data_IF_817754262271
#
_entry.id   IF_817754262271
#
_cell.length_a   1.000
_cell.length_b   1.000
_cell.length_c   1.000
_cell.angle_alpha   90.00
_cell.angle_beta   90.00
_cell.angle_gamma   90.00
#
_symmetry.space_group_name_H-M   'P 1'
#
loop_
_entity.id
_entity.type
_entity.pdbx_description
1 polymer ?
#
# COMPACT_ATOMS: atom_id res chain seq x y z
N UNK A 1 18.53 -3.56 5.83
CA UNK A 1 19.49 -4.11 5.01
C UNK A 1 19.99 -5.16 5.51
N UNK A 2 20.56 -5.50 6.55
CA UNK A 2 21.59 -6.36 7.04
C UNK A 2 20.31 -8.04 7.17
N UNK A 3 18.79 -7.68 7.61
CA UNK A 3 17.84 -9.06 7.53
C UNK A 3 17.67 -9.30 5.58
N UNK A 4 17.70 -8.50 4.67
CA UNK A 4 17.89 -8.57 3.45
C UNK A 4 18.69 -9.74 3.15
N UNK A 5 19.95 -8.85 3.31
CA UNK A 5 21.27 -10.60 3.29
C UNK A 5 21.17 -11.54 3.63
N UNK A 6 20.40 -12.04 4.88
CA UNK A 6 20.42 -12.82 5.21
C UNK A 6 18.85 -13.75 4.89
N UNK A 7 18.46 -13.20 3.59
CA UNK A 7 17.03 -13.76 3.58
C UNK A 7 15.72 -13.62 4.47
N UNK A 8 15.86 -13.03 5.49
CA UNK A 8 14.58 -13.44 6.52
C UNK A 8 13.37 -12.71 5.93
N UNK A 9 13.42 -11.79 5.03
CA UNK A 9 12.86 -10.79 4.44
C UNK A 9 11.67 -11.67 3.04
N UNK A 10 12.23 -12.89 3.00
CA UNK A 10 11.55 -13.64 2.14
C UNK A 10 10.90 -14.91 2.68
N UNK A 11 10.98 -15.18 3.55
CA UNK A 11 9.90 -16.34 4.29
C UNK A 11 8.42 -16.48 3.88
N UNK A 12 7.96 -14.96 4.03
CA UNK A 12 6.28 -15.01 3.84
C UNK A 12 5.87 -15.70 2.09
N UNK A 13 7.20 -14.99 1.21
CA UNK A 13 6.64 -14.90 -0.30
C UNK A 13 6.81 -16.17 -0.83
N UNK A 14 6.16 -16.64 -1.77
CA UNK A 14 5.83 -17.51 -2.91
C UNK A 14 7.85 -18.37 -3.21
N UNK A 15 7.96 -19.36 -3.55
CA UNK A 15 8.62 -19.63 -3.87
C UNK A 15 9.47 -19.27 -5.58
N UNK A 16 8.51 -19.18 -6.00
CA UNK A 16 8.03 -18.93 -7.83
C UNK A 16 8.41 -17.09 -7.78
N UNK A 17 8.35 -16.57 -6.87
CA UNK A 17 8.36 -15.15 -6.86
C UNK A 17 9.65 -14.60 -6.15
N UNK A 18 10.56 -15.94 -5.70
CA UNK A 18 12.05 -16.06 -4.90
C UNK A 18 11.78 -15.99 -3.69
N UNK A 19 10.83 -16.35 -3.31
CA UNK A 19 10.71 -16.35 -1.61
C UNK A 19 10.77 -17.64 -0.63
N UNK A 20 10.42 -17.87 0.19
CA UNK A 20 10.53 -19.67 1.15
C UNK A 20 9.67 -20.38 0.74
N UNK A 21 8.00 -19.65 0.87
CA UNK A 21 7.32 -20.92 1.48
C UNK A 21 7.17 -20.66 2.60
N UNK A 22 7.71 -20.12 3.73
CA UNK A 22 7.62 -20.35 5.23
C UNK A 22 6.82 -19.93 5.84
N UNK A 23 6.01 -19.27 6.30
CA UNK A 23 4.78 -18.62 7.29
C UNK A 23 5.46 -18.42 8.56
N UNK A 24 5.66 -19.72 8.78
CA UNK A 24 6.22 -20.31 10.45
C UNK A 24 7.77 -19.37 10.65
N UNK A 25 8.41 -19.83 9.68
CA UNK A 25 9.49 -18.50 9.61
C UNK A 25 9.19 -17.11 9.90
N UNK A 26 8.60 -17.07 8.77
CA UNK A 26 8.32 -15.33 9.24
C UNK A 26 7.61 -14.76 9.95
N UNK A 27 6.79 -15.45 10.91
CA UNK A 27 6.40 -15.16 11.98
C UNK A 27 7.11 -15.52 13.44
N UNK A 28 8.25 -16.46 13.23
CA UNK A 28 9.32 -16.60 14.73
C UNK A 28 10.07 -15.22 14.22
N UNK A 29 10.64 -14.83 12.89
CA UNK A 29 11.74 -13.65 12.74
C UNK A 29 11.13 -12.51 12.94
N UNK A 30 9.71 -12.19 12.59
CA UNK A 30 8.85 -11.07 13.00
C UNK A 30 8.89 -11.10 14.63
N UNK A 31 8.61 -12.18 16.03
CA UNK A 31 8.75 -12.15 17.31
C UNK A 31 9.99 -12.06 17.58
N UNK A 32 10.90 -12.73 16.81
CA UNK A 32 12.43 -12.19 17.76
C UNK A 32 13.16 -10.89 17.38
N UNK A 33 12.33 -10.37 16.26
CA UNK A 33 12.90 -8.65 16.38
C UNK A 33 12.62 -7.94 17.71
N UNK A 34 11.46 -7.66 18.32
CA UNK A 34 11.18 -7.41 19.38
C UNK A 34 12.13 -7.70 20.46
N UNK A 35 13.00 -8.65 20.62
CA UNK A 35 13.87 -8.46 21.32
C UNK A 35 15.51 -7.80 21.49
N UNK A 36 15.70 -7.15 19.79
CA UNK A 36 16.35 -6.46 19.78
C UNK A 36 16.16 -5.17 19.59
N UNK A 37 14.85 -4.53 19.20
CA UNK A 37 14.00 -3.16 18.70
C UNK A 37 12.93 -3.15 18.26
N UNK A 38 12.08 -2.80 19.04
CA UNK A 38 10.32 -3.12 18.84
C UNK A 38 10.31 -1.77 17.75
N UNK A 39 10.84 -1.10 17.07
CA UNK A 39 10.61 -0.25 16.18
C UNK A 39 11.20 -1.17 14.64
N UNK A 40 12.15 -2.06 14.67
CA UNK A 40 12.75 -2.83 13.55
C UNK A 40 12.00 -3.69 13.56
N UNK A 41 10.93 -4.20 14.29
CA UNK A 41 10.06 -5.38 14.21
C UNK A 41 8.58 -4.92 13.80
N UNK A 42 8.72 -3.58 14.09
CA UNK A 42 7.04 -2.70 13.47
C UNK A 42 7.42 -2.47 12.28
N UNK A 43 8.70 -2.10 11.71
CA UNK A 43 8.98 -1.74 10.25
C UNK A 43 9.37 -2.72 9.90
N UNK A 44 9.96 -3.80 10.17
CA UNK A 44 9.31 -5.18 8.91
C UNK A 44 8.23 -5.56 8.84
N UNK A 45 7.48 -5.67 9.76
CA UNK A 45 6.03 -5.80 9.33
C UNK A 45 5.54 -4.89 8.58
N UNK A 46 5.71 -3.35 8.43
CA UNK A 46 4.69 -2.77 7.41
C UNK A 46 5.16 -2.74 6.29
N UNK A 47 6.69 -3.19 6.01
CA UNK A 47 7.33 -3.18 5.31
C UNK A 47 7.16 -4.73 3.91
N UNK A 48 7.07 -5.71 4.58
CA UNK A 48 6.82 -7.10 4.18
C UNK A 48 5.43 -7.84 4.61
N UNK A 49 5.02 -7.67 6.07
CA UNK A 49 4.05 -7.77 6.59
C UNK A 49 2.60 -7.00 6.01
N UNK A 50 2.65 -5.99 5.59
CA UNK A 50 1.45 -4.66 4.99
C UNK A 50 1.66 -5.18 3.54
N UNK A 51 2.77 -3.69 3.39
CA UNK A 51 2.67 -3.13 1.90
C UNK A 51 3.25 -4.47 1.06
N UNK A 52 4.45 -5.19 1.12
CA UNK A 52 4.44 -6.32 0.39
C UNK A 52 3.19 -7.55 0.42
N UNK A 53 2.92 -7.62 1.32
CA UNK A 53 1.43 -8.79 1.49
C UNK A 53 0.11 -8.51 0.67
N UNK A 54 -0.05 -6.88 0.57
CA UNK A 54 -0.90 -5.95 -0.22
C UNK A 54 -0.65 -6.50 -1.33
N UNK A 55 0.68 -5.87 -1.77
CA UNK A 55 0.67 -6.46 -3.65
C UNK A 55 0.74 -7.67 -3.46
N UNK A 56 1.30 -8.47 -3.05
CA UNK A 56 0.96 -10.05 -3.09
C UNK A 56 -0.26 -10.30 -3.12
N UNK A 57 -1.28 -10.33 -2.01
CA UNK A 57 -2.52 -10.66 -2.18
C UNK A 57 -3.59 -10.11 -2.63
N UNK A 58 -3.43 -9.14 -3.43
CA UNK A 58 -4.62 -8.20 -4.28
C UNK A 58 -4.06 -7.70 -5.34
N UNK A 59 -2.86 -7.74 -5.83
CA UNK A 59 -2.51 -7.72 -6.77
C UNK A 59 -2.19 -9.19 -7.87
N UNK A 60 -1.88 -9.30 -9.33
CA UNK A 60 -1.95 -10.04 -10.02
C UNK A 60 -0.57 -10.34 -10.09
N UNK A 61 0.13 -11.55 -11.44
CA UNK A 61 1.39 -11.86 -12.51
C UNK A 61 1.83 -10.92 -12.18
N UNK A 62 1.39 -9.47 -13.29
CA UNK A 62 1.92 -8.04 -13.16
C UNK A 62 2.72 -7.85 -11.60
N UNK A 63 1.67 -7.55 -10.81
CA UNK A 63 2.09 -6.73 -10.21
C UNK A 63 3.07 -7.43 -9.42
N UNK A 64 3.00 -8.91 -9.42
CA UNK A 64 4.36 -9.93 -8.62
C UNK A 64 5.67 -9.69 -9.32
N UNK A 65 5.39 -10.03 -10.34
CA UNK A 65 6.44 -9.90 -11.21
C UNK A 65 7.33 -8.13 -11.20
N UNK A 66 6.08 -6.93 -11.18
CA UNK A 66 7.29 -5.87 -11.33
C UNK A 66 7.29 -5.08 -10.17
N UNK A 67 6.97 -5.21 -9.22
CA UNK A 67 6.82 -4.81 -7.85
C UNK A 67 7.37 -5.40 -6.72
N UNK A 68 7.53 -6.97 -6.48
CA UNK A 68 7.68 -7.94 -5.58
C UNK A 68 9.43 -7.94 -5.25
N UNK A 69 9.81 -7.81 -6.13
CA UNK A 69 11.39 -7.96 -6.40
C UNK A 69 12.47 -6.75 -5.81
N UNK A 70 11.61 -5.24 -5.87
CA UNK A 70 12.16 -4.44 -5.54
C UNK A 70 11.66 -4.31 -3.79
N UNK A 71 10.60 -4.66 -3.19
CA UNK A 71 10.06 -4.90 -2.04
C UNK A 71 10.89 -6.17 -1.48
N UNK A 72 11.03 -6.98 -1.78
CA UNK A 72 11.91 -8.44 -0.82
C UNK A 72 12.81 -7.94 -0.98
N UNK A 73 13.87 -7.10 -1.57
CA UNK A 73 15.28 -7.00 -1.53
C UNK A 73 15.29 -5.17 -0.96
N UNK A 74 14.26 -4.82 -0.71
CA UNK A 74 14.35 -3.18 0.33
C UNK A 74 14.99 -2.24 -0.84
N UNK A 75 14.44 -2.34 -2.10
CA UNK A 75 14.79 -0.96 -2.88
C UNK A 75 14.28 -0.29 -3.28
N UNK A 76 12.67 -0.86 -2.72
CA UNK A 76 11.69 0.14 -2.60
C UNK A 76 11.12 -0.28 -1.38
N UNK A 77 11.51 1.43 -0.06
CA UNK A 77 10.64 0.83 0.75
C UNK A 77 9.54 1.20 0.92
N UNK A 78 8.47 0.97 1.38
CA UNK A 78 7.02 0.92 1.34
C UNK A 78 6.15 1.35 2.34
N UNK A 79 5.00 1.78 1.82
CA UNK A 79 3.83 2.34 3.35
C UNK A 79 2.58 1.85 2.86
N UNK A 80 1.79 1.21 3.46
CA UNK A 80 0.64 0.91 3.89
C UNK A 80 -0.26 1.82 4.11
N UNK A 81 -1.00 2.38 3.28
CA UNK A 81 -1.68 3.64 3.29
C UNK A 81 -3.09 3.83 3.03
N UNK A 82 -4.28 3.05 3.95
CA UNK A 82 -5.57 2.80 4.26
C UNK A 82 -6.13 3.70 5.27
N UNK A 83 -6.29 3.82 6.77
CA UNK A 83 -6.14 5.08 8.13
C UNK A 83 -6.60 6.36 7.19
N UNK A 84 -7.65 7.51 7.59
CA UNK A 84 -7.16 8.74 7.46
C UNK A 84 -7.19 9.12 9.05
N UNK A 85 -7.23 10.50 9.20
CA UNK A 85 -7.35 11.26 9.83
C UNK A 85 -8.43 11.65 10.25
N UNK A 86 -9.79 11.19 9.89
CA UNK A 86 -11.72 11.19 10.22
C UNK A 86 -11.93 10.02 9.77
N UNK A 87 -11.01 8.81 9.49
CA UNK A 87 -11.58 7.21 9.53
C UNK A 87 -10.42 6.62 9.94
N UNK A 88 -10.28 6.04 11.06
CA UNK A 88 -9.49 5.08 11.54
C UNK A 88 -10.24 3.76 11.74
N UNK A 89 -11.34 3.78 12.35
CA UNK A 89 -11.97 2.33 12.02
C UNK A 89 -12.94 2.08 10.77
N UNK A 90 -13.33 3.01 10.59
CA UNK A 90 -14.69 3.02 9.19
C UNK A 90 -13.79 3.29 8.44
N UNK A 91 -13.19 2.40 7.29
CA UNK A 91 -11.84 2.26 6.66
C UNK A 91 -13.08 2.33 5.05
N UNK A 92 -14.25 1.90 5.59
CA UNK A 92 -15.23 1.81 4.21
C UNK A 92 -15.27 3.19 3.72
N UNK A 93 -15.48 4.30 4.47
CA UNK A 93 -15.64 5.63 4.11
C UNK A 93 -14.58 6.72 4.14
N UNK A 94 -13.10 6.31 3.82
CA UNK A 94 -12.87 6.77 3.94
C UNK A 94 -12.72 7.77 2.09
N UNK A 95 -12.26 8.71 2.45
CA UNK A 95 -12.10 10.08 1.48
C UNK A 95 -11.78 10.54 0.38
N UNK A 96 -9.98 10.10 0.19
CA UNK A 96 -8.96 9.97 -0.89
C UNK A 96 -9.94 9.03 -1.81
N UNK A 97 -9.69 9.47 -3.01
CA UNK A 97 -10.28 9.18 -4.13
C UNK A 97 -9.33 8.70 -5.17
N UNK A 98 -10.08 7.70 -6.47
CA UNK A 98 -9.16 7.34 -7.33
C UNK A 98 -9.86 7.74 -8.73
N UNK A 99 -10.25 8.77 -9.13
CA UNK A 99 -10.94 8.60 -10.66
C UNK A 99 -9.98 7.85 -12.00
N UNK A 100 -10.59 7.45 -12.53
CA UNK A 100 -10.25 7.02 -13.95
C UNK A 100 -10.25 7.58 -15.02
N UNK A 101 -9.66 8.05 -15.92
CA UNK A 101 -9.56 8.83 -17.03
C UNK A 101 -9.11 7.62 -18.16
N UNK A 102 -10.24 7.51 -19.07
CA UNK A 102 -9.66 6.59 -19.85
C UNK A 102 -9.24 7.40 -21.46
N UNK A 103 -9.03 8.31 -21.51
CA UNK A 103 -8.80 9.14 -22.72
C UNK A 103 -6.80 9.04 -22.46
N UNK A 104 -6.28 9.18 -20.88
CA UNK A 104 -4.81 8.53 -20.81
C UNK A 104 -4.85 7.31 -20.43
N UNK A 105 -5.88 6.83 -19.74
CA UNK A 105 -6.02 5.23 -19.10
C UNK A 105 -4.80 4.99 -17.30
N UNK A 106 -5.31 6.39 -17.15
CA UNK A 106 -4.61 6.65 -15.81
C UNK A 106 -5.49 7.05 -14.76
N UNK A 107 -5.49 6.17 -13.56
CA UNK A 107 -6.27 7.12 -12.59
C UNK A 107 -5.64 8.20 -11.64
N UNK A 108 -6.19 9.49 -11.45
CA UNK A 108 -5.92 10.62 -10.64
C UNK A 108 -6.40 10.13 -8.79
N UNK A 109 -5.80 10.38 -8.83
CA UNK A 109 -5.65 10.47 -6.83
C UNK A 109 -5.59 11.62 -6.71
N UNK A 110 -6.65 11.65 -5.11
CA UNK A 110 -6.81 12.86 -4.99
C UNK A 110 -7.26 12.59 -3.44
N UNK A 111 -6.82 13.69 -2.47
CA UNK A 111 -7.57 13.82 -1.02
C UNK A 111 -8.12 14.99 -0.99
N UNK A 112 -9.26 15.42 -0.75
CA UNK A 112 -10.03 16.19 -0.68
C UNK A 112 -10.17 17.65 0.20
N UNK A 113 -10.25 16.73 1.27
CA UNK A 113 -9.38 17.68 2.66
C UNK A 113 -8.60 17.18 3.95
N UNK A 114 -8.12 17.76 4.60
CA UNK A 114 -7.25 17.32 5.87
C UNK A 114 -7.88 16.09 6.69
N UNK A 115 -9.26 15.98 6.31
CA UNK A 115 -10.31 14.64 7.29
C UNK A 115 -9.61 13.62 6.56
N UNK A 116 -9.32 13.79 5.25
CA UNK A 116 -8.98 12.27 4.20
C UNK A 116 -7.24 12.19 4.25
N UNK A 117 -6.57 12.71 4.72
CA UNK A 117 -5.44 12.73 4.71
C UNK A 117 -5.12 11.43 5.40
N UNK A 118 -4.02 10.48 4.54
CA UNK A 118 -3.60 9.27 5.10
C UNK A 118 -2.83 9.16 6.35
N UNK A 119 -3.10 8.97 7.64
CA UNK A 119 -2.55 8.78 9.43
C UNK A 119 -2.21 7.99 9.93
N UNK A 120 -0.90 8.29 10.06
CA UNK A 120 -0.34 7.29 11.27
C UNK A 120 0.49 6.05 10.43
N UNK A 121 0.77 6.67 9.27
CA UNK A 121 1.09 5.57 8.38
C UNK A 121 2.84 5.35 8.40
N UNK A 122 3.21 4.30 8.43
CA UNK A 122 4.78 3.73 8.60
C UNK A 122 5.40 3.94 7.68
N UNK A 123 6.77 4.43 7.74
CA UNK A 123 7.84 4.97 6.59
C UNK A 123 7.35 6.37 5.46
N UNK A 124 6.35 6.79 5.76
CA UNK A 124 5.22 7.73 5.21
C UNK A 124 6.34 9.10 5.50
N UNK A 125 6.43 9.61 6.36
CA UNK A 125 7.46 10.58 6.49
C UNK A 125 8.86 11.18 5.88
N UNK A 126 9.36 9.95 5.71
CA UNK A 126 10.64 9.63 5.08
C UNK A 126 11.03 8.77 4.14
N UNK A 127 11.34 7.87 4.63
CA UNK A 127 11.74 6.68 3.81
C UNK A 127 11.07 5.91 3.03
N UNK A 128 9.29 5.73 2.77
CA UNK A 128 8.61 5.76 2.07
C UNK A 128 8.83 5.83 0.22
N UNK A 129 9.30 5.04 -0.56
CA UNK A 129 8.95 5.49 -2.17
C UNK A 129 7.94 5.08 -2.86
N UNK A 130 7.10 4.47 -2.33
CA UNK A 130 6.31 3.88 -2.86
C UNK A 130 5.10 3.70 -1.73
N UNK A 131 3.59 3.19 -2.21
CA UNK A 131 2.26 2.82 -0.77
C UNK A 131 1.60 1.98 -1.93
N UNK A 132 1.04 1.05 -0.88
CA UNK A 132 -0.53 0.65 -1.49
C UNK A 132 -1.37 1.62 -0.08
N UNK A 133 -2.18 2.35 -1.43
CA UNK A 133 -3.03 3.67 -1.38
C UNK A 133 -4.55 3.03 -1.41
N UNK A 134 -5.21 2.91 -0.40
CA UNK A 134 -6.93 2.91 -0.06
C UNK A 134 -7.34 3.93 -0.08
N UNK A 135 -8.24 3.68 -1.64
CA UNK A 135 -8.83 4.70 -1.98
C UNK A 135 -10.20 4.25 -2.83
N UNK A 136 -11.53 5.70 -3.17
CA UNK A 136 -12.90 5.10 -3.65
C UNK A 136 -12.32 5.36 -4.90
N UNK A 137 -12.27 4.40 -5.36
CA UNK A 137 -12.56 3.87 -6.86
C UNK A 137 -13.37 4.78 -7.76
N UNK A 138 -13.62 5.59 -8.85
CA UNK A 138 -14.62 6.26 -9.77
C UNK A 138 -14.16 5.65 -10.94
N UNK A 139 -15.00 5.52 -11.58
CA UNK A 139 -15.39 5.01 -13.07
C UNK A 139 -16.33 5.39 -13.95
N UNK A 140 -16.53 5.84 -15.10
CA UNK A 140 -17.91 6.28 -15.66
C UNK A 140 -18.63 7.38 -14.89
N UNK A 141 -18.31 7.96 -13.74
CA UNK A 141 -19.28 8.85 -12.97
C UNK A 141 -19.14 8.46 -11.80
N UNK A 142 -19.30 6.52 -11.36
CA UNK A 142 -19.69 5.55 -10.81
C UNK A 142 -18.70 5.96 -9.47
N UNK A 143 -18.96 5.83 -8.61
CA UNK A 143 -18.00 4.99 -7.30
C UNK A 143 -18.20 3.50 -6.89
N UNK A 144 -17.16 2.58 -7.48
CA UNK A 144 -17.07 1.60 -7.35
C UNK A 144 -16.40 1.09 -5.72
N UNK A 145 -16.51 1.64 -4.54
CA UNK A 145 -16.10 1.42 -3.44
C UNK A 145 -14.43 1.61 -3.45
N UNK A 146 -13.98 0.63 -2.17
CA UNK A 146 -12.93 1.20 -2.12
C UNK A 146 -11.88 -0.05 -2.42
N UNK A 147 -10.68 0.38 -2.85
CA UNK A 147 -9.83 -0.70 -3.72
C UNK A 147 -8.37 0.02 -3.46
N UNK A 148 -7.56 -0.50 -4.15
CA UNK A 148 -6.08 -0.60 -3.59
C UNK A 148 -5.01 -0.38 -4.52
N UNK A 149 -4.39 0.29 -4.34
CA UNK A 149 -3.29 1.33 -5.53
C UNK A 149 -1.69 1.49 -5.49
N UNK A 150 -1.07 0.72 -6.07
CA UNK A 150 0.56 0.79 -6.10
C UNK A 150 1.18 2.49 -6.21
N UNK A 151 1.39 3.21 -5.68
CA UNK A 151 1.49 4.38 -5.69
C UNK A 151 2.94 5.23 -5.46
N UNK A 152 3.78 5.42 -6.39
CA UNK A 152 4.70 5.95 -6.37
C UNK A 152 4.35 7.30 -5.40
N UNK A 153 5.39 7.31 -4.44
CA UNK A 153 5.65 8.51 -3.23
C UNK A 153 7.12 9.19 -3.63
N UNK A 154 7.76 8.92 -3.85
CA UNK A 154 9.21 9.39 -3.87
C UNK A 154 10.39 8.52 -4.63
N UNK A 155 11.37 9.66 -5.55
CA UNK A 155 12.32 9.16 -6.49
C UNK A 155 13.59 9.74 -5.37
N UNK A 156 14.62 8.88 -5.21
CA UNK A 156 15.99 9.45 -4.71
C UNK A 156 15.53 10.49 -3.84
N UNK A 157 14.77 9.98 -2.91
CA UNK A 157 14.04 10.84 -1.49
C UNK A 157 13.73 12.10 -1.35
N UNK A 158 12.72 12.43 -2.75
CA UNK A 158 12.56 13.50 -2.67
C UNK A 158 10.51 13.23 -3.61
N UNK A 159 9.56 14.00 -2.95
CA UNK A 159 8.88 13.56 -2.90
C UNK A 159 8.44 13.83 -4.86
N UNK A 160 7.41 12.80 -5.21
CA UNK A 160 7.43 13.39 -6.56
C UNK A 160 5.81 14.13 -6.63
N UNK A 161 5.76 15.05 -7.84
CA UNK A 161 4.50 15.81 -8.34
C UNK A 161 3.50 15.86 -7.68
N UNK A 162 2.67 16.94 -6.74
CA UNK A 162 1.12 16.23 -5.95
C UNK A 162 1.34 15.69 -5.05
N UNK A 163 2.73 14.69 -4.73
CA UNK A 163 2.09 14.09 -3.81
C UNK A 163 2.88 14.70 -2.04
N UNK A 164 2.37 14.87 -1.01
CA UNK A 164 2.43 15.51 -0.01
C UNK A 164 2.69 14.60 1.48
N UNK A 165 3.90 14.67 2.23
CA UNK A 165 4.17 13.73 3.25
C UNK A 165 4.46 14.78 4.59
N UNK A 166 3.93 14.39 6.01
CA UNK A 166 3.99 15.36 7.13
C UNK A 166 4.82 14.30 7.76
N UNK A 167 5.30 14.38 8.72
CA UNK A 167 5.78 13.81 10.19
C UNK A 167 4.82 14.21 11.23
N UNK A 168 4.78 12.99 11.67
CA UNK A 168 3.75 12.68 13.23
C UNK A 168 4.38 13.39 14.34
N UNK A 169 5.80 13.68 14.19
CA UNK A 169 6.43 13.90 15.47
C UNK A 169 7.10 13.02 16.48
N UNK A 170 7.21 13.25 17.47
CA UNK A 170 7.92 12.35 18.26
C UNK A 170 6.62 11.42 19.06
N UNK A 171 6.90 10.08 19.58
CA UNK A 171 5.81 9.51 19.77
C UNK A 171 5.68 8.89 21.27
N UNK A 172 4.93 8.49 22.04
CA UNK A 172 5.09 7.82 23.38
C UNK A 172 5.89 6.28 23.25
N UNK A 173 6.31 5.74 22.05
CA UNK A 173 7.02 4.85 21.60
C UNK A 173 7.48 4.56 20.40
N UNK A 174 8.65 3.76 19.89
CA UNK A 174 8.26 3.26 18.69
C UNK A 174 8.99 4.36 17.76
N UNK A 175 9.48 5.10 18.15
CA UNK A 175 10.49 6.37 17.52
C UNK A 175 10.64 6.01 16.41
N UNK A 176 11.62 4.55 16.35
CA UNK A 176 12.44 4.56 14.87
C UNK A 176 11.59 4.41 13.66
N UNK A 177 9.94 4.65 13.81
CA UNK A 177 9.41 4.31 12.75
C UNK A 177 9.29 5.56 12.33
N UNK A 178 9.68 6.16 11.00
CA UNK A 178 8.97 7.69 10.64
C UNK A 178 7.18 7.62 9.98
N UNK A 179 6.83 7.80 11.30
CA UNK A 179 5.28 7.72 10.76
C UNK A 179 4.80 9.19 10.59
N UNK A 180 4.03 9.30 9.69
CA UNK A 180 3.71 10.24 8.83
C UNK A 180 2.19 10.60 8.15
N UNK A 181 1.63 11.52 8.07
CA UNK A 181 0.38 11.65 6.79
C UNK A 181 0.99 11.88 5.25
N UNK A 182 0.36 11.33 4.45
CA UNK A 182 0.07 11.58 3.18
C UNK A 182 -1.04 12.07 2.39
N UNK A 183 -1.12 12.78 1.48
CA UNK A 183 -1.67 13.31 1.25
C UNK A 183 -1.48 13.47 -0.47
N UNK A 184 -2.58 13.39 -1.36
CA UNK A 184 -2.09 13.16 -2.95
C UNK A 184 -2.96 14.41 -3.76
N UNK A 185 -2.40 15.59 -4.44
CA UNK A 185 -3.40 16.46 -4.97
C UNK A 185 -3.31 16.38 -7.11
N UNK A 186 -4.16 15.39 -7.54
CA UNK A 186 -3.97 15.45 -8.57
C UNK A 186 -3.18 14.35 -9.03
N UNK A 187 -2.69 13.17 -8.45
CA UNK A 187 -1.59 12.11 -8.81
C UNK A 187 -1.99 11.35 -9.32
N UNK A 188 -1.36 11.55 -10.84
CA UNK A 188 -1.63 10.48 -11.66
C UNK A 188 -1.02 9.36 -11.65
N UNK A 189 -1.71 7.74 -11.74
CA UNK A 189 -1.01 6.40 -11.68
C UNK A 189 -1.27 6.04 -12.98
N UNK A 190 -0.51 5.23 -13.40
CA UNK A 190 -1.35 3.93 -14.69
C UNK A 190 -2.02 3.04 -14.36
N UNK A 191 -2.99 2.58 -15.45
CA UNK A 191 -4.38 1.86 -15.12
C UNK A 191 -3.81 0.36 -14.40
N UNK A 192 -2.35 -0.18 -14.83
CA UNK A 192 -1.85 -0.85 -14.10
C UNK A 192 -1.10 -0.73 -12.82
N UNK A 193 -1.37 0.17 -12.28
CA UNK A 193 -1.15 0.69 -10.49
C UNK A 193 -2.73 -0.34 -9.81
N UNK A 194 -3.59 0.03 -10.32
CA UNK A 194 -4.58 -0.42 -9.61
C UNK A 194 -4.60 -2.03 -9.42
N UNK A 195 -4.29 -2.73 -7.53
CA UNK A 195 -4.01 -4.02 -7.05
C UNK A 195 -5.48 -5.03 -8.07
N UNK A 196 -5.25 -5.41 -9.08
CA UNK A 196 -6.10 -5.73 -9.84
C UNK A 196 -6.75 -7.11 -9.54
N UNK A 197 -6.94 -7.93 -8.69
CA UNK A 197 -7.24 -9.31 -8.71
C UNK A 197 -8.84 -9.87 -8.11
N UNK A 198 -9.19 -8.86 -7.34
CA UNK A 198 -10.86 -8.75 -7.44
C UNK A 198 -11.73 -7.87 -8.48
N UNK A 199 -11.11 -6.91 -8.74
CA UNK A 199 -11.95 -5.96 -9.69
C UNK A 199 -10.73 -5.04 -10.74
N UNK A 200 -11.19 -4.71 -11.70
CA UNK A 200 -10.42 -4.08 -12.79
C UNK A 200 -11.45 -3.00 -13.85
N UNK A 201 -10.66 -1.62 -14.08
CA UNK A 201 -11.31 -0.72 -14.86
C UNK A 201 -10.52 -1.04 -16.21
N UNK A 202 -11.53 -1.49 -17.05
CA UNK A 202 -11.04 -1.50 -18.90
C UNK A 202 -10.80 0.07 -18.88
N UNK A 203 -9.67 -0.50 -19.92
CA UNK A 203 -8.78 0.52 -20.85
C UNK A 203 -10.45 2.16 -21.42
N UNK A 204 -11.40 1.23 -21.70
CA UNK A 204 -12.62 2.11 -21.99
C UNK A 204 -13.39 3.21 -20.70
N UNK A 205 -12.79 2.52 -19.71
CA UNK A 205 -13.86 2.90 -18.03
C UNK A 205 -14.73 1.60 -17.85
N UNK A 206 -14.86 0.79 -18.58
CA UNK A 206 -15.93 0.11 -17.82
C UNK A 206 -15.35 -0.74 -16.31
N UNK A 207 -16.39 -0.94 -15.91
CA UNK A 207 -15.76 -1.45 -14.50
C UNK A 207 -16.11 -2.84 -14.39
N UNK A 208 -15.09 -4.01 -13.87
CA UNK A 208 -15.60 -5.42 -14.14
C UNK A 208 -15.27 -6.18 -12.53
N UNK A 209 -15.73 -6.85 -12.00
CA UNK A 209 -15.66 -7.66 -10.77
C UNK A 209 -16.60 -8.68 -10.54
N UNK A 210 -15.91 -10.02 -9.88
CA UNK A 210 -17.19 -11.17 -9.87
C UNK A 210 -17.81 -11.08 -8.46
N UNK A 211 -17.15 -10.01 -7.87
CA UNK A 211 -17.87 -9.68 -6.71
C UNK A 211 -19.07 -8.61 -6.91
N UNK A 212 -19.79 -8.22 -6.85
CA UNK A 212 -20.95 -7.34 -7.25
C UNK A 212 -21.21 -6.34 -6.16
N UNK A 213 -21.09 -6.89 -4.76
CA UNK A 213 -21.41 -6.29 -4.04
C UNK A 213 -20.15 -5.68 -3.12
N UNK A 214 -20.33 -4.11 -3.42
CA UNK A 214 -19.22 -3.12 -3.00
C UNK A 214 -18.52 -3.40 -1.63
N UNK A 215 -19.81 -4.20 -0.70
CA UNK A 215 -19.27 -4.06 0.58
C UNK A 215 -18.01 -4.97 1.17
N UNK A 216 -18.76 -6.36 0.23
CA UNK A 216 -18.68 -7.41 0.35
C UNK A 216 -16.86 -7.67 -0.63
N UNK A 217 -16.82 -7.02 -1.43
CA UNK A 217 -15.76 -6.60 -2.13
C UNK A 217 -14.74 -6.38 -1.30
N UNK A 218 -15.17 -5.31 -0.56
CA UNK A 218 -13.75 -4.78 0.50
C UNK A 218 -13.62 -5.73 1.16
N UNK A 219 -14.44 -6.22 2.30
CA UNK A 219 -13.89 -7.58 3.14
C UNK A 219 -13.11 -8.23 2.64
N UNK A 220 -13.33 -9.07 1.46
CA UNK A 220 -12.15 -9.62 0.68
C UNK A 220 -11.16 -9.62 0.78
N UNK A 221 -11.60 -8.18 0.09
CA UNK A 221 -9.73 -7.36 0.00
C UNK A 221 -9.12 -7.58 1.60
N UNK A 222 -10.06 -7.25 2.42
CA UNK A 222 -9.01 -7.06 3.61
C UNK A 222 -8.89 -8.11 3.94
N UNK A 223 -9.31 -9.49 4.06
CA UNK A 223 -9.53 -10.69 4.41
C UNK A 223 -8.26 -11.58 3.96
N UNK A 224 -7.68 -11.33 2.73
CA UNK A 224 -6.73 -11.40 2.47
C UNK A 224 -5.41 -10.63 2.54
N UNK A 225 -5.48 -9.94 3.50
CA UNK A 225 -4.22 -9.43 4.19
C UNK A 225 -3.60 -9.77 5.16
#
# INVERSE_FOLDING_TARGET
>A
RTLVKENATQYGFPEELGGQRNPGGSLSSFEELILGDASLQIKFGVQWGLFGSAILNLGTDYHHKTFLPGVTRLDTPGCFAMTETGHGSDVASIGTTATYDPATQEFVVHTPDRHSYKDYIGNAALHGEAAVVFAQLYTEGDNQGVHAFYVPLRKRGKLLPGVGAEDDGLKGGLNGIDNGRLHFNQVRIRRASLLNRYADSEPDGSYSSSIENKGRRFFTQLGAL
#
